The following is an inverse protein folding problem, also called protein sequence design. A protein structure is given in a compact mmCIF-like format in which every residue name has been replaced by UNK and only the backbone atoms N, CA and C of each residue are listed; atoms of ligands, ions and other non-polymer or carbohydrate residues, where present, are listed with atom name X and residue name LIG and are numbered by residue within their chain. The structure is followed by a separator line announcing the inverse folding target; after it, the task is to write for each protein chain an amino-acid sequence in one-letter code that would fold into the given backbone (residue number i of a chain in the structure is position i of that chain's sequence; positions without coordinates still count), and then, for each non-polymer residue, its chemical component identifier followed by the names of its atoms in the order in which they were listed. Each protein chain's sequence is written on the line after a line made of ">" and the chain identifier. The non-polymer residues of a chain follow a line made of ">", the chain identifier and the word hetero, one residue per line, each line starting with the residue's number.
data_IF_724427949908
#
_entry.id   IF_724427949908
#
_cell.length_a   1.000
_cell.length_b   1.000
_cell.length_c   1.000
_cell.angle_alpha   90.00
_cell.angle_beta   90.00
_cell.angle_gamma   90.00
#
_symmetry.space_group_name_H-M   'P 1'
#
loop_
_entity.id
_entity.type
_entity.pdbx_description
1 polymer ?
#
# COMPACT_ATOMS: atom_id res chain seq x y z
N UNK A 1 26.27 -4.85 43.96
CA UNK A 1 25.72 -4.05 43.90
C UNK A 1 24.80 -3.49 42.09
N UNK A 2 25.38 -4.23 41.76
CA UNK A 2 24.91 -4.27 40.11
C UNK A 2 24.18 -5.88 39.52
N UNK A 3 24.13 -6.21 40.56
CA UNK A 3 22.95 -7.96 40.12
C UNK A 3 21.97 -7.72 40.76
N UNK A 4 21.13 -6.96 41.81
CA UNK A 4 20.29 -6.53 42.55
C UNK A 4 18.98 -5.57 41.53
N UNK A 5 19.99 -5.12 40.56
CA UNK A 5 19.13 -3.81 40.09
C UNK A 5 18.95 -4.68 38.80
N UNK A 6 19.07 -5.58 38.36
CA UNK A 6 19.17 -6.31 36.59
C UNK A 6 17.47 -7.25 37.02
N UNK A 7 17.65 -7.94 38.70
CA UNK A 7 16.89 -8.93 39.21
C UNK A 7 15.18 -8.21 39.68
N UNK A 8 15.42 -6.55 40.26
CA UNK A 8 14.46 -6.07 40.02
C UNK A 8 13.68 -5.62 39.08
N UNK A 9 14.09 -5.20 38.01
CA UNK A 9 13.50 -5.03 36.73
C UNK A 9 12.73 -5.94 36.06
N UNK A 10 13.05 -7.48 36.20
CA UNK A 10 12.82 -8.71 36.23
C UNK A 10 11.72 -9.20 36.88
N UNK A 11 11.63 -9.14 38.21
CA UNK A 11 10.36 -8.98 38.40
C UNK A 11 9.06 -8.19 38.41
N UNK A 12 9.62 -6.97 38.50
CA UNK A 12 8.41 -6.18 37.88
C UNK A 12 7.47 -6.02 36.72
N UNK A 13 8.48 -7.01 35.79
CA UNK A 13 7.48 -7.40 34.31
C UNK A 13 6.83 -8.77 34.73
N UNK A 14 6.73 -9.54 35.85
CA UNK A 14 6.56 -10.90 36.01
C UNK A 14 5.59 -10.37 37.45
N UNK A 15 4.98 -9.54 38.07
CA UNK A 15 4.10 -9.60 38.83
C UNK A 15 2.85 -8.41 38.59
N UNK A 16 3.05 -7.55 37.12
CA UNK A 16 2.06 -6.75 36.27
C UNK A 16 1.61 -8.27 35.51
N UNK A 17 0.67 -8.96 35.81
CA UNK A 17 0.40 -9.70 34.95
C UNK A 17 -0.65 -9.97 33.80
N UNK A 18 -0.22 -8.29 33.29
CA UNK A 18 -1.16 -7.77 32.16
C UNK A 18 0.35 -7.27 30.85
N UNK A 19 0.73 -8.76 30.02
CA UNK A 19 1.00 -8.18 28.71
C UNK A 19 0.17 -7.44 28.53
N UNK A 20 0.96 -6.12 28.62
CA UNK A 20 0.46 -4.55 27.64
C UNK A 20 0.72 -5.16 25.72
N UNK A 21 -0.41 -5.48 25.87
CA UNK A 21 -0.72 -6.06 24.54
C UNK A 21 -1.27 -4.26 23.86
N UNK A 22 -0.57 -3.92 23.20
CA UNK A 22 -0.72 -2.47 22.84
C UNK A 22 -1.20 -3.07 21.14
N UNK A 23 -1.07 -4.09 20.68
CA UNK A 23 -1.61 -4.27 19.52
C UNK A 23 -3.23 -4.19 19.20
N UNK A 24 -2.96 -2.23 19.10
CA UNK A 24 -4.27 -1.97 18.43
C UNK A 24 -3.95 -1.81 16.73
N UNK A 25 -4.69 -3.18 16.57
CA UNK A 25 -4.30 -3.49 14.90
C UNK A 25 -4.51 -2.06 13.82
N UNK A 26 -3.27 -1.94 13.39
CA UNK A 26 -2.94 -1.00 12.75
C UNK A 26 -4.00 -0.37 11.25
N UNK A 27 -4.63 0.27 10.79
CA UNK A 27 -5.77 0.18 9.80
C UNK A 27 -5.31 1.35 8.78
N UNK A 28 -5.33 0.77 7.36
CA UNK A 28 -5.01 1.40 6.17
C UNK A 28 -5.81 1.85 5.47
N UNK A 29 -6.38 3.30 5.87
CA UNK A 29 -7.72 3.65 4.54
C UNK A 29 -7.44 4.35 3.31
N UNK A 30 -7.91 3.90 2.30
CA UNK A 30 -7.41 4.72 1.24
C UNK A 30 -8.24 5.90 1.15
N UNK A 31 -7.94 7.46 1.32
CA UNK A 31 -8.45 8.28 1.11
C UNK A 31 -8.71 8.88 -0.23
N UNK A 32 -7.71 8.76 -1.09
CA UNK A 32 -8.39 9.17 -2.94
C UNK A 32 -7.23 8.55 -3.72
N UNK A 33 -7.65 8.62 -4.69
CA UNK A 33 -6.76 7.96 -6.01
C UNK A 33 -6.65 8.80 -7.04
N UNK A 34 -5.56 9.01 -7.72
CA UNK A 34 -5.18 10.07 -9.08
C UNK A 34 -4.37 9.36 -9.75
N UNK A 35 -5.11 9.39 -11.14
CA UNK A 35 -4.33 8.75 -12.31
C UNK A 35 -4.23 9.79 -13.34
N UNK A 36 -2.77 9.76 -13.88
CA UNK A 36 -2.51 10.74 -14.70
C UNK A 36 -1.97 9.79 -15.85
N UNK A 37 -2.20 9.72 -17.03
CA UNK A 37 -1.50 8.83 -18.48
C UNK A 37 -1.34 9.55 -19.73
N UNK A 38 0.04 9.44 -20.19
CA UNK A 38 0.09 10.25 -21.86
C UNK A 38 -1.11 9.27 -22.62
N UNK A 39 -1.88 9.78 -22.97
CA UNK A 39 -2.66 9.28 -24.16
C UNK A 39 -2.23 8.71 -25.04
N UNK A 40 -1.08 9.14 -25.43
CA UNK A 40 -0.08 8.63 -26.84
C UNK A 40 0.03 7.05 -26.78
N UNK A 41 0.12 7.03 -25.03
CA UNK A 41 1.09 5.32 -24.29
C UNK A 41 0.15 4.42 -23.54
N UNK A 42 -1.31 5.43 -23.18
CA UNK A 42 -2.44 4.82 -22.50
C UNK A 42 -3.64 5.21 -22.81
N UNK A 43 -4.79 4.61 -22.98
CA UNK A 43 -5.80 4.99 -23.56
C UNK A 43 -7.04 4.33 -22.33
N UNK A 44 -8.00 4.79 -22.28
CA UNK A 44 -9.25 4.81 -21.03
C UNK A 44 -8.92 4.29 -19.90
N UNK A 45 -8.36 5.66 -19.01
CA UNK A 45 -7.63 5.69 -18.39
C UNK A 45 -9.30 5.81 -17.44
N UNK A 46 -9.28 4.98 -16.24
CA UNK A 46 -10.49 5.32 -15.18
C UNK A 46 -10.05 4.75 -13.95
N UNK A 47 -10.21 5.87 -12.63
CA UNK A 47 -9.21 5.47 -11.40
C UNK A 47 -10.58 6.11 -10.28
N UNK A 48 -11.26 4.92 -9.57
CA UNK A 48 -12.38 5.24 -8.82
C UNK A 48 -12.13 5.09 -7.68
N UNK A 49 -12.65 5.53 -6.00
CA UNK A 49 -12.53 4.88 -4.78
C UNK A 49 -13.71 4.72 -4.77
N UNK A 50 -14.01 3.56 -4.00
CA UNK A 50 -15.30 3.40 -3.26
C UNK A 50 -15.08 3.02 -1.71
N UNK A 51 -15.82 4.30 -0.94
CA UNK A 51 -15.83 3.65 0.43
C UNK A 51 -16.70 2.59 1.08
N UNK A 52 -16.24 1.73 1.49
CA UNK A 52 -17.14 0.39 1.96
C UNK A 52 -17.46 0.82 3.39
N UNK A 53 -16.67 1.03 4.22
CA UNK A 53 -17.18 0.96 5.71
C UNK A 53 -16.22 2.11 6.47
N UNK A 54 -15.83 2.74 7.37
CA UNK A 54 -14.80 3.20 8.11
C UNK A 54 -13.82 3.45 7.98
N UNK A 55 -13.29 2.14 8.23
CA UNK A 55 -12.01 1.78 8.62
C UNK A 55 -11.47 0.87 6.91
N UNK A 56 -12.34 0.62 5.84
CA UNK A 56 -12.47 0.33 4.49
C UNK A 56 -12.44 1.30 3.28
N UNK A 57 -11.75 1.53 2.64
CA UNK A 57 -11.88 1.88 0.77
C UNK A 57 -11.53 0.79 -0.14
N UNK A 58 -11.90 0.57 -1.28
CA UNK A 58 -11.43 0.23 -2.38
C UNK A 58 -11.49 0.80 -3.10
N UNK A 59 -9.95 0.73 -3.90
CA UNK A 59 -9.97 1.48 -4.99
C UNK A 59 -9.88 0.40 -6.54
N UNK A 60 -10.16 0.95 -7.48
CA UNK A 60 -10.96 0.14 -8.92
C UNK A 60 -9.79 1.16 -9.71
N UNK A 61 -9.42 0.50 -10.27
CA UNK A 61 -8.55 1.28 -11.85
C UNK A 61 -8.89 0.74 -13.06
N UNK A 62 -8.91 1.19 -13.79
CA UNK A 62 -8.93 0.77 -16.00
C UNK A 62 -8.39 1.36 -16.27
N UNK A 63 -7.45 0.80 -17.35
CA UNK A 63 -6.77 1.26 -18.41
C UNK A 63 -6.40 0.33 -19.57
N UNK A 64 -5.83 0.91 -20.75
CA UNK A 64 -5.75 -0.16 -21.85
C UNK A 64 -4.42 0.72 -22.58
N UNK A 65 -3.58 -0.18 -22.37
CA UNK A 65 -2.18 0.31 -23.24
C UNK A 65 -2.22 -0.86 -24.68
N UNK A 66 -2.50 0.16 -25.61
CA UNK A 66 -2.04 0.15 -26.82
C UNK A 66 -0.89 -0.40 -27.79
N UNK A 67 0.18 -0.28 -26.54
CA UNK A 67 1.97 -0.65 -27.17
C UNK A 67 2.06 -1.66 -25.69
N UNK A 68 3.13 -2.66 -26.03
CA UNK A 68 3.22 -3.31 -24.97
C UNK A 68 4.52 -2.68 -24.17
N UNK A 69 4.73 -2.50 -22.86
CA UNK A 69 6.01 -2.15 -22.17
C UNK A 69 7.23 -2.95 -21.87
N UNK A 70 8.27 -2.84 -22.46
CA UNK A 70 9.27 -3.33 -22.06
C UNK A 70 10.09 -3.11 -21.04
N UNK A 71 10.47 -2.06 -20.26
CA UNK A 71 10.77 -2.06 -19.58
C UNK A 71 9.96 -1.14 -18.60
N UNK A 72 8.85 -1.64 -17.71
CA UNK A 72 8.22 -0.41 -16.68
C UNK A 72 8.93 -0.39 -15.23
N UNK A 73 9.86 1.02 -15.22
CA UNK A 73 10.38 1.83 -14.06
C UNK A 73 9.22 2.32 -13.52
N UNK A 74 9.38 1.99 -11.97
CA UNK A 74 8.16 2.94 -11.12
C UNK A 74 9.15 3.38 -9.91
N UNK A 75 8.93 4.62 -10.71
CA UNK A 75 9.72 5.56 -8.96
C UNK A 75 8.71 5.87 -7.91
N UNK A 76 8.64 5.92 -6.39
CA UNK A 76 7.81 6.73 -5.37
C UNK A 76 7.95 7.80 -5.18
N UNK A 77 7.01 8.44 -5.39
CA UNK A 77 7.18 10.10 -4.88
C UNK A 77 7.08 10.44 -3.93
N UNK A 78 7.20 11.52 -2.77
CA UNK A 78 6.70 11.83 -1.22
C UNK A 78 5.68 12.59 -2.07
N UNK A 79 5.00 13.34 -1.05
CA UNK A 79 3.71 13.68 -0.82
C UNK A 79 3.24 15.65 -1.31
N UNK A 80 4.21 16.26 -1.27
CA UNK A 80 4.33 17.92 -1.63
C UNK A 80 5.16 17.96 -2.44
N UNK A 81 4.67 19.15 -3.08
CA UNK A 81 6.17 19.37 -3.83
C UNK A 81 7.19 20.16 -3.22
N UNK A 82 7.05 19.87 -1.85
CA UNK A 82 8.12 19.88 -1.05
C UNK A 82 7.83 18.92 0.28
N UNK A 83 8.17 17.57 0.42
CA UNK A 83 8.20 17.03 1.69
C UNK A 83 9.61 16.62 2.45
N UNK A 84 9.39 16.26 3.45
CA UNK A 84 10.35 15.22 4.13
C UNK A 84 10.30 13.55 4.53
N UNK A 85 12.09 13.30 3.04
CA UNK A 85 12.16 11.71 3.11
C UNK A 85 10.72 10.66 4.02
N UNK A 86 10.05 10.28 3.97
CA UNK A 86 9.72 9.35 4.77
C UNK A 86 10.06 7.75 3.72
N UNK A 87 11.43 7.49 4.09
CA UNK A 87 11.95 5.95 3.90
C UNK A 87 12.28 5.85 2.39
N UNK A 88 11.65 5.79 1.34
CA UNK A 88 11.89 5.21 0.33
C UNK A 88 11.43 6.05 -1.20
N UNK A 89 12.95 7.08 -1.51
CA UNK A 89 12.59 7.05 -3.10
C UNK A 89 13.42 6.18 -3.56
N UNK A 90 12.97 5.21 -4.38
CA UNK A 90 12.84 3.69 -4.99
C UNK A 90 12.88 3.60 -6.69
N UNK A 91 13.45 3.48 -7.78
CA UNK A 91 13.28 3.22 -9.03
C UNK A 91 13.44 1.74 -8.94
N UNK A 92 11.79 1.20 -9.30
CA UNK A 92 11.89 -0.72 -9.08
C UNK A 92 11.62 -0.93 -10.68
N UNK A 93 12.28 -1.97 -11.43
CA UNK A 93 12.27 -2.07 -12.57
C UNK A 93 11.49 -3.47 -12.35
N UNK A 94 10.25 -3.28 -13.40
CA UNK A 94 9.28 -3.83 -12.74
C UNK A 94 9.44 -5.44 -13.61
N UNK A 95 9.82 -5.54 -14.71
CA UNK A 95 10.53 -6.62 -15.25
C UNK A 95 11.33 -7.90 -14.71
N UNK A 96 12.41 -6.71 -13.77
CA UNK A 96 13.47 -7.63 -12.85
C UNK A 96 13.12 -8.32 -11.81
N UNK A 97 11.76 -7.76 -11.11
CA UNK A 97 10.67 -8.19 -9.99
C UNK A 97 9.75 -9.60 -10.45
N UNK A 98 9.26 -9.59 -11.56
CA UNK A 98 8.42 -10.28 -12.70
C UNK A 98 9.27 -11.53 -12.70
N UNK A 99 10.52 -11.30 -12.92
CA UNK A 99 11.49 -12.23 -13.67
C UNK A 99 12.34 -12.92 -12.18
N UNK A 100 11.83 -12.38 -10.99
CA UNK A 100 12.72 -12.73 -9.93
C UNK A 100 14.01 -12.47 -9.95
N UNK A 101 14.72 -11.96 -10.35
CA UNK A 101 16.06 -10.96 -10.85
C UNK A 101 16.82 -10.22 -9.82
N UNK A 102 15.88 -9.46 -9.26
CA UNK A 102 16.04 -8.50 -8.22
C UNK A 102 15.26 -8.96 -6.96
N UNK A 103 15.50 -8.68 -5.53
CA UNK A 103 15.14 -8.94 -4.55
C UNK A 103 14.96 -7.64 -3.49
N UNK A 104 14.02 -6.82 -4.09
CA UNK A 104 13.92 -5.33 -3.87
C UNK A 104 12.71 -5.59 -2.94
N UNK A 105 12.46 -5.69 -1.06
CA UNK A 105 11.41 -6.14 -0.44
C UNK A 105 10.10 -5.30 -0.67
N UNK A 106 10.44 -3.75 -0.84
CA UNK A 106 8.77 -3.10 -1.57
C UNK A 106 8.51 -3.49 -2.92
N UNK A 107 8.82 -3.94 -3.43
CA UNK A 107 9.00 -4.19 -4.64
C UNK A 107 8.11 -5.51 -5.01
N UNK A 108 8.78 -6.53 -4.09
CA UNK A 108 7.95 -7.79 -3.93
C UNK A 108 6.58 -7.64 -3.12
N UNK A 109 6.54 -7.05 -2.37
CA UNK A 109 4.94 -6.57 -1.49
C UNK A 109 4.25 -5.83 -2.38
N UNK A 110 4.38 -4.86 -3.24
CA UNK A 110 4.21 -4.13 -4.29
C UNK A 110 3.67 -4.68 -5.47
N UNK A 111 4.80 -6.07 -6.41
CA UNK A 111 4.29 -7.25 -6.74
C UNK A 111 3.21 -8.15 -6.29
N UNK A 112 3.18 -8.48 -4.87
CA UNK A 112 2.17 -9.24 -4.67
C UNK A 112 0.60 -8.38 -4.76
N UNK A 113 0.52 -6.88 -4.44
CA UNK A 113 -0.29 -6.91 -4.24
C UNK A 113 -0.96 -6.32 -5.52
N UNK A 114 -0.24 -6.00 -6.68
CA UNK A 114 -0.72 -6.19 -8.11
C UNK A 114 -0.86 -7.09 -8.67
N UNK A 115 -0.56 -8.53 -8.21
CA UNK A 115 -1.31 -10.24 -8.60
C UNK A 115 -2.06 -10.30 -7.48
N UNK A 116 -2.61 -9.69 -6.79
CA UNK A 116 -4.17 -10.25 -6.18
C UNK A 116 -4.98 -9.52 -6.57
N UNK A 117 -4.75 -7.96 -7.14
CA UNK A 117 -5.80 -7.48 -7.70
C UNK A 117 -6.13 -7.09 -9.36
N UNK A 118 -5.24 -7.07 -10.35
CA UNK A 118 -5.03 -7.00 -11.15
C UNK A 118 -4.63 -8.34 -11.98
N UNK A 119 -5.21 -7.98 -13.51
CA UNK A 119 -5.57 -9.13 -14.40
C UNK A 119 -3.82 -9.33 -15.25
N UNK A 120 -2.50 -8.61 -14.51
CA UNK A 120 -1.38 -8.74 -15.14
C UNK A 120 -0.75 -9.84 -15.08
N UNK A 121 -0.93 -10.81 -16.35
CA UNK A 121 -0.10 -11.95 -16.31
C UNK A 121 1.43 -12.16 -15.87
N UNK A 122 1.61 -13.16 -15.43
CA UNK A 122 2.89 -12.96 -15.02
C UNK A 122 4.13 -12.86 -15.80
N UNK A 123 3.44 -13.27 -17.12
CA UNK A 123 4.45 -13.06 -18.61
C UNK A 123 4.95 -11.64 -19.02
N UNK A 124 5.76 -11.15 -18.94
CA UNK A 124 6.85 -9.89 -19.72
C UNK A 124 6.86 -9.79 -20.99
N UNK A 125 6.95 -8.75 -21.86
CA UNK A 125 6.05 -7.49 -21.92
C UNK A 125 4.83 -7.53 -21.10
N UNK A 126 3.88 -6.53 -20.74
CA UNK A 126 3.08 -6.32 -20.64
C UNK A 126 2.10 -5.76 -21.47
N UNK A 127 1.06 -6.00 -22.13
CA UNK A 127 0.40 -5.15 -22.96
C UNK A 127 -1.22 -5.63 -22.44
N UNK A 128 -2.18 -4.67 -23.47
CA UNK A 128 -3.74 -4.60 -24.38
C UNK A 128 -4.32 -3.85 -22.47
N UNK A 129 -5.73 -4.65 -22.17
CA UNK A 129 -6.93 -4.44 -21.34
C UNK A 129 -5.97 -4.75 -20.09
N UNK A 130 -5.88 -3.52 -19.08
CA UNK A 130 -5.22 -3.83 -17.86
C UNK A 130 -6.32 -3.05 -16.66
N UNK A 131 -6.74 -3.72 -16.10
CA UNK A 131 -7.71 -3.61 -14.77
C UNK A 131 -7.50 -4.23 -13.23
N UNK A 132 -7.40 -3.27 -12.13
CA UNK A 132 -7.26 -3.39 -10.86
C UNK A 132 -8.77 -3.20 -10.50
N UNK A 133 -9.27 -4.36 -9.78
CA UNK A 133 -10.31 -4.41 -9.06
C UNK A 133 -10.47 -4.82 -7.59
N UNK A 134 -11.22 -4.04 -6.79
CA UNK A 134 -11.37 -4.58 -5.07
C UNK A 134 -10.05 -4.11 -4.60
N UNK A 135 -9.10 -3.44 -5.12
CA UNK A 135 -7.68 -3.12 -4.15
C UNK A 135 -7.86 -2.47 -3.18
N UNK A 136 -7.06 -3.14 -2.02
CA UNK A 136 -7.44 -2.57 -0.71
C UNK A 136 -5.61 -2.70 -0.02
N UNK A 137 -5.46 -1.90 0.75
CA UNK A 137 -4.02 -2.30 1.85
C UNK A 137 -4.31 -3.31 2.56
N UNK A 138 -3.83 -4.34 2.66
CA UNK A 138 -3.56 -4.97 3.31
C UNK A 138 -2.28 -5.07 4.76
N UNK A 139 -2.40 -3.78 6.12
CA UNK A 139 -2.04 -3.99 6.91
C UNK A 139 -0.77 -5.50 7.68
N UNK A 140 -0.87 -6.26 7.28
CA UNK A 140 -0.09 -7.66 7.41
C UNK A 140 1.23 -7.30 5.94
N UNK A 141 0.92 -7.19 4.71
CA UNK A 141 1.95 -7.02 3.51
C UNK A 141 2.89 -5.77 3.89
N UNK A 142 2.49 -4.78 4.90
CA UNK A 142 3.08 -3.59 5.20
C UNK A 142 3.54 -3.72 6.32
N UNK A 143 5.01 -2.53 6.43
CA UNK A 143 5.50 -2.58 7.96
C UNK A 143 4.58 -1.51 8.67
N UNK A 144 4.57 -1.44 10.23
CA UNK A 144 3.89 -0.38 10.58
C UNK A 144 4.24 0.48 10.65
N UNK A 145 3.18 1.66 9.37
CA UNK A 145 3.78 3.13 9.95
C UNK A 145 3.20 3.71 10.47
N UNK A 146 3.64 5.04 11.23
CA UNK A 146 3.05 6.23 12.27
C UNK A 146 1.57 6.33 12.01
N UNK A 147 0.33 6.69 12.81
CA UNK A 147 -0.01 7.44 12.70
C UNK A 147 -0.19 8.42 12.20
N UNK A 148 -1.12 9.13 10.76
CA UNK A 148 -0.87 9.92 9.91
C UNK A 148 -1.49 9.83 8.07
N UNK A 149 -1.31 10.64 7.74
CA UNK A 149 -1.46 10.83 5.94
C UNK A 149 -0.37 10.41 4.87
N UNK A 150 -0.39 9.58 4.08
CA UNK A 150 0.65 9.14 3.07
C UNK A 150 0.22 9.42 1.98
N UNK A 151 1.23 9.20 0.68
CA UNK A 151 1.19 9.66 -0.47
C UNK A 151 1.87 8.53 -0.94
N UNK A 152 1.55 7.72 -1.84
CA UNK A 152 2.51 6.46 -2.85
C UNK A 152 2.45 7.02 -4.57
N UNK A 153 3.12 8.17 -4.81
CA UNK A 153 3.17 8.54 -5.86
C UNK A 153 3.74 7.62 -6.97
N UNK A 154 3.12 6.68 -8.11
CA UNK A 154 3.78 5.95 -8.85
C UNK A 154 4.18 6.65 -9.81
N UNK A 155 5.16 6.83 -10.37
CA UNK A 155 5.45 7.33 -12.04
C UNK A 155 5.60 5.98 -12.90
N UNK A 156 5.16 5.75 -13.52
CA UNK A 156 6.01 4.92 -15.04
C UNK A 156 6.36 5.80 -15.65
N UNK A 157 7.24 4.86 -16.46
CA UNK A 157 8.43 4.93 -17.50
C UNK A 157 8.38 3.80 -18.35
N UNK A 158 8.38 3.85 -19.28
CA UNK A 158 8.60 2.72 -20.43
C UNK A 158 10.31 2.90 -20.53
N UNK A 159 11.53 1.64 -20.44
CA UNK A 159 12.75 2.11 -20.73
C UNK A 159 13.24 1.07 -22.01
N UNK A 160 13.09 1.98 -23.18
CA UNK A 160 13.59 1.20 -24.46
C UNK A 160 14.39 1.54 -24.58
N UNK A 161 15.81 0.25 -24.59
CA UNK A 161 17.20 0.66 -25.21
C UNK A 161 17.57 1.91 -25.69
N UNK A 162 17.77 2.87 -24.55
CA UNK A 162 18.51 4.12 -24.93
C UNK A 162 17.16 5.27 -24.41
N UNK A 163 16.23 5.38 -24.82
CA UNK A 163 15.14 6.27 -24.33
C UNK A 163 14.03 5.82 -23.67
N UNK A 164 13.92 6.89 -22.25
CA UNK A 164 12.99 6.23 -21.31
C UNK A 164 11.79 7.22 -21.77
N UNK A 165 10.67 6.29 -21.57
CA UNK A 165 9.31 7.52 -22.19
C UNK A 165 8.27 7.56 -21.17
N UNK A 166 7.50 9.26 -20.78
CA UNK A 166 6.46 9.00 -19.72
C UNK A 166 5.90 8.39 -20.64
N UNK A 167 4.46 7.32 -19.49
CA UNK A 167 3.72 6.25 -19.99
C UNK A 167 2.32 6.79 -18.79
N UNK A 168 2.75 7.43 -17.39
CA UNK A 168 1.96 7.68 -16.94
C UNK A 168 2.40 7.37 -15.17
N UNK A 169 1.13 8.71 -14.25
CA UNK A 169 1.34 8.44 -12.94
C UNK A 169 0.55 8.22 -12.44
N UNK A 170 0.73 7.37 -11.06
CA UNK A 170 -0.95 7.00 -10.19
C UNK A 170 -0.33 7.65 -8.64
N UNK A 171 -1.51 8.34 -8.24
CA UNK A 171 -1.39 8.86 -6.86
C UNK A 171 -2.31 7.71 -5.99
N UNK A 172 -1.77 7.41 -4.90
CA UNK A 172 -2.33 6.79 -4.00
C UNK A 172 -2.68 7.95 -2.76
N UNK A 173 -3.87 7.94 -1.98
CA UNK A 173 -3.75 8.77 -0.92
C UNK A 173 -3.84 7.77 0.30
N UNK A 174 -3.22 7.49 1.40
CA UNK A 174 -3.72 6.54 2.39
C UNK A 174 -3.82 7.78 3.40
N UNK A 175 -4.52 6.82 4.74
CA UNK A 175 -4.86 7.17 6.40
C UNK A 175 -4.36 5.77 6.67
N UNK A 176 -3.58 6.54 7.89
CA UNK A 176 -2.70 5.38 9.00
C UNK A 176 -3.47 5.82 10.25
N UNK A 177 -4.49 4.98 10.64
CA UNK A 177 -5.70 4.95 11.60
C UNK A 177 -6.12 4.04 12.75
N UNK A 178 -5.94 4.50 13.59
CA UNK A 178 -6.41 3.34 15.05
C UNK A 178 -7.97 2.80 14.20
N UNK A 179 -7.95 1.19 14.60
CA UNK A 179 -9.54 0.88 14.15
C UNK A 179 -10.89 1.02 15.22
N UNK A 180 -11.94 1.91 14.40
CA UNK A 180 -12.94 2.60 14.98
C UNK A 180 -13.76 1.53 15.65
N UNK A 181 -13.74 1.72 17.16
CA UNK A 181 -14.61 1.15 18.27
C UNK A 181 -15.06 1.29 18.51
N UNK A 182 -16.40 0.68 17.45
CA UNK A 182 -17.94 0.87 17.82
C UNK A 182 -18.19 0.30 19.56
N UNK A 183 -18.65 1.37 19.99
CA UNK A 183 -19.31 0.90 21.67
C UNK A 183 -20.72 0.76 21.37
N UNK A 184 -20.65 -0.34 21.35
CA UNK A 184 -22.10 -1.50 21.50
C UNK A 184 -22.89 -1.12 22.82
N UNK A 185 -24.00 -0.42 22.54
CA UNK A 185 -24.43 0.07 23.86
C UNK A 185 -24.88 -1.68 24.56
N UNK A 186 -24.90 -2.03 26.18
CA UNK A 186 -25.25 -2.76 26.06
C UNK A 186 -26.68 -2.83 26.18
N UNK A 187 -27.13 -4.03 26.01
CA UNK A 187 -28.32 -4.65 25.31
C UNK A 187 -29.24 -4.38 26.76
N UNK A 188 -30.48 -3.88 27.09
CA UNK A 188 -31.16 -3.98 28.57
C UNK A 188 -30.98 -5.26 28.60
N UNK A 189 -30.74 -6.05 29.73
CA UNK A 189 -31.04 -7.59 30.34
C UNK A 189 -32.55 -7.16 30.39
N UNK A 190 -33.31 -8.60 30.12
CA UNK A 190 -34.67 -8.60 30.11
C UNK A 190 -34.88 -9.00 31.64
N UNK A 191 -35.84 -8.18 32.34
CA UNK A 191 -36.24 -8.65 33.66
C UNK A 191 -36.97 -9.96 33.20
N UNK A 192 -37.06 -11.24 33.78
CA UNK A 192 -37.74 -12.28 33.71
C UNK A 192 -38.87 -12.37 34.95
N UNK A 193 -39.75 -12.25 34.98
CA UNK A 193 -41.48 -12.20 35.70
C UNK A 193 -41.52 -13.49 36.24
#
# INVERSE_FOLDING_TARGET
>A
MQTELVVLIFFCCRLSGKEASCDEQLVYKMTNIECVGNPERVKNISCNLKAVNWTRAIANMDCYLPVPLYNPVLFKRDYSNQWKPFLVDVSVNVGDVISRRSFLPYGVIMWKMLQRFTNVNHSFPISGHLFARNGYLDPSLVPPFPLGLYQVSAVIVDRNSGISEYVGTVKFYLQSMLPVKNKKRPRPKAQES
#
